data_IF_611672298962
#
_entry.id   IF_611672298962
#
_cell.length_a   1.000
_cell.length_b   1.000
_cell.length_c   1.000
_cell.angle_alpha   90.00
_cell.angle_beta   90.00
_cell.angle_gamma   90.00
#
_symmetry.space_group_name_H-M   'P 1'
#
loop_
_entity.id
_entity.type
_entity.pdbx_description
1 polymer ?
#
# COMPACT_ATOMS: atom_id res chain seq x y z
N UNK A 1 14.91 48.41 -40.53
CA UNK A 1 14.06 47.99 -39.81
C UNK A 1 13.14 46.67 -40.07
N UNK A 2 13.78 45.53 -40.28
CA UNK A 2 13.19 44.39 -40.57
C UNK A 2 13.55 43.07 -39.80
N UNK A 3 14.19 43.26 -38.49
CA UNK A 3 14.43 41.86 -38.03
C UNK A 3 14.00 41.52 -36.81
N UNK A 4 13.09 42.58 -36.09
CA UNK A 4 12.97 42.25 -34.82
C UNK A 4 11.23 41.31 -34.44
N UNK A 5 10.92 41.25 -35.72
CA UNK A 5 9.46 40.82 -35.44
C UNK A 5 9.36 39.14 -36.62
N UNK A 6 11.08 38.49 -36.04
CA UNK A 6 11.01 36.83 -36.26
C UNK A 6 11.25 36.39 -35.15
N UNK A 7 11.51 36.74 -33.90
CA UNK A 7 11.72 36.09 -32.24
C UNK A 7 10.28 36.15 -31.75
N UNK A 8 9.16 37.05 -32.15
CA UNK A 8 8.25 37.03 -31.09
C UNK A 8 6.97 35.46 -31.64
N UNK A 9 7.22 35.32 -33.13
CA UNK A 9 6.70 34.33 -33.35
C UNK A 9 7.15 32.66 -32.90
N UNK A 10 8.25 32.39 -33.12
CA UNK A 10 8.78 31.25 -32.56
C UNK A 10 8.75 30.93 -31.20
N UNK A 11 8.78 31.92 -30.47
CA UNK A 11 8.15 31.70 -28.79
C UNK A 11 6.48 31.31 -28.42
N UNK A 12 5.79 31.82 -29.08
CA UNK A 12 4.19 31.70 -29.20
C UNK A 12 4.15 29.94 -29.55
N UNK A 13 4.56 29.61 -30.53
CA UNK A 13 4.70 27.71 -31.03
C UNK A 13 4.98 27.16 -30.14
N UNK A 14 6.05 27.49 -29.30
CA UNK A 14 6.50 26.85 -28.19
C UNK A 14 5.91 26.27 -27.15
N UNK A 15 5.01 27.33 -26.68
CA UNK A 15 4.60 27.46 -25.42
C UNK A 15 2.79 26.47 -25.67
N UNK A 16 2.55 26.59 -26.78
CA UNK A 16 0.88 25.68 -27.49
C UNK A 16 1.41 24.65 -27.36
N UNK A 17 2.57 23.94 -27.58
CA UNK A 17 2.96 22.61 -27.80
C UNK A 17 2.78 21.97 -26.20
N UNK A 18 3.58 22.72 -25.40
CA UNK A 18 3.54 21.98 -24.06
C UNK A 18 2.12 21.81 -23.36
N UNK A 19 1.18 22.68 -23.86
CA UNK A 19 0.03 22.83 -22.90
C UNK A 19 -0.93 21.75 -23.45
N UNK A 20 -0.74 21.69 -24.69
CA UNK A 20 -1.32 20.37 -25.33
C UNK A 20 -0.88 19.03 -25.16
N UNK A 21 0.45 18.93 -24.99
CA UNK A 21 0.89 17.42 -24.15
C UNK A 21 0.34 17.45 -22.70
N UNK A 22 0.32 18.28 -21.86
CA UNK A 22 -0.70 17.82 -20.54
C UNK A 22 -1.96 17.61 -20.96
N UNK A 23 -2.83 17.75 -21.80
CA UNK A 23 -4.40 17.20 -22.34
C UNK A 23 -4.38 16.05 -23.06
N UNK A 24 -3.05 15.37 -22.76
CA UNK A 24 -3.22 13.94 -23.03
C UNK A 24 -2.96 13.11 -22.65
N UNK A 25 -2.45 13.09 -21.52
CA UNK A 25 -2.91 12.32 -20.70
C UNK A 25 -4.60 12.05 -19.89
N UNK A 26 -4.48 11.14 -20.18
CA UNK A 26 -6.04 10.88 -18.94
C UNK A 26 -5.98 11.22 -17.71
N UNK A 27 -6.76 12.21 -17.42
CA UNK A 27 -7.27 12.77 -15.94
C UNK A 27 -8.58 12.09 -15.13
N UNK A 28 -7.62 11.28 -13.82
CA UNK A 28 -8.15 10.19 -13.36
C UNK A 28 -9.20 11.15 -12.99
N UNK A 29 -10.66 10.28 -12.93
CA UNK A 29 -12.00 10.77 -12.71
C UNK A 29 -11.95 10.94 -11.48
N UNK A 30 -13.03 11.87 -10.63
CA UNK A 30 -13.23 12.22 -9.00
C UNK A 30 -12.81 10.87 -8.55
N UNK A 31 -14.25 10.21 -8.86
CA UNK A 31 -14.31 8.60 -8.68
C UNK A 31 -13.49 7.98 -8.21
N UNK A 32 -12.53 7.79 -9.32
CA UNK A 32 -11.04 7.33 -8.61
C UNK A 32 -9.84 7.96 -7.59
N UNK A 33 -9.85 9.28 -7.58
CA UNK A 33 -9.38 10.29 -6.54
C UNK A 33 -9.91 10.29 -5.19
N UNK A 34 -11.01 10.00 -5.21
CA UNK A 34 -12.09 10.01 -3.85
C UNK A 34 -11.68 8.57 -3.36
N UNK A 35 -11.61 7.03 -4.19
CA UNK A 35 -11.37 5.84 -3.84
C UNK A 35 -9.84 6.04 -3.58
N UNK A 36 -8.96 6.78 -4.04
CA UNK A 36 -7.63 6.84 -3.42
C UNK A 36 -7.00 7.42 -1.97
N UNK A 37 -8.65 8.08 -1.07
CA UNK A 37 -8.15 8.28 -0.10
C UNK A 37 -8.94 7.28 0.62
N UNK A 38 -9.96 6.40 0.06
CA UNK A 38 -10.53 5.35 1.06
C UNK A 38 -9.90 3.73 1.44
N UNK A 39 -9.54 3.52 2.49
CA UNK A 39 -9.10 2.69 2.73
C UNK A 39 -9.84 1.52 3.72
N UNK A 40 -10.06 0.33 3.50
CA UNK A 40 -10.94 -0.56 3.93
C UNK A 40 -10.78 -2.00 4.53
N UNK A 41 -11.33 -2.71 5.45
CA UNK A 41 -10.70 -3.97 5.81
C UNK A 41 -10.53 -4.57 4.41
N UNK A 42 -9.61 -5.99 4.37
CA UNK A 42 -9.72 -6.44 3.09
C UNK A 42 -10.62 -7.70 3.00
N UNK A 43 -11.48 -8.36 4.11
CA UNK A 43 -12.72 -9.04 4.57
C UNK A 43 -12.52 -10.13 5.36
N UNK A 44 -13.56 -10.70 5.65
CA UNK A 44 -13.65 -12.11 6.74
C UNK A 44 -13.27 -13.39 5.43
N UNK A 45 -11.91 -13.00 5.21
CA UNK A 45 -11.63 -14.67 4.86
C UNK A 45 -9.63 -14.82 4.80
N UNK A 46 -9.35 -15.85 5.27
CA UNK A 46 -7.94 -16.62 5.30
C UNK A 46 -7.15 -16.79 4.66
N UNK A 47 -8.20 -17.67 3.73
CA UNK A 47 -7.75 -18.29 2.44
C UNK A 47 -8.61 -17.56 1.40
N UNK A 48 -7.86 -17.85 -0.27
CA UNK A 48 -7.91 -17.25 -1.15
C UNK A 48 -9.36 -17.08 -1.54
N UNK A 49 -10.62 -16.16 -2.24
CA UNK A 49 -11.63 -16.29 -2.10
C UNK A 49 -11.71 -15.03 -3.50
N UNK A 50 -11.46 -15.23 -4.47
CA UNK A 50 -11.40 -14.64 -5.76
C UNK A 50 -12.55 -13.67 -6.15
N UNK A 51 -13.58 -14.47 -5.47
CA UNK A 51 -14.95 -14.07 -5.49
C UNK A 51 -15.63 -12.88 -4.47
N UNK A 52 -14.68 -12.37 -3.86
CA UNK A 52 -14.76 -11.56 -2.75
C UNK A 52 -15.32 -10.15 -3.04
N UNK A 53 -15.89 -9.39 -2.48
CA UNK A 53 -16.62 -8.28 -3.16
C UNK A 53 -15.97 -6.94 -3.52
N UNK A 54 -14.48 -7.11 -2.77
CA UNK A 54 -13.54 -6.31 -2.53
C UNK A 54 -12.74 -5.84 -3.87
N UNK A 55 -12.67 -7.06 -4.27
CA UNK A 55 -11.77 -7.28 -5.35
C UNK A 55 -12.39 -6.36 -6.48
N UNK A 56 -13.66 -6.13 -6.13
CA UNK A 56 -14.68 -5.43 -7.43
C UNK A 56 -14.55 -3.47 -7.19
N UNK A 57 -14.32 -3.54 -6.22
CA UNK A 57 -14.01 -2.21 -5.87
C UNK A 57 -12.65 -1.75 -5.75
N UNK A 58 -11.83 -2.75 -5.35
CA UNK A 58 -10.48 -2.49 -6.02
C UNK A 58 -10.04 -2.40 -7.54
N UNK A 59 -10.34 -2.94 -8.18
CA UNK A 59 -10.60 -2.90 -9.90
C UNK A 59 -11.17 -1.58 -10.33
N UNK A 60 -12.01 -1.33 -9.59
CA UNK A 60 -12.69 0.24 -10.53
C UNK A 60 -11.88 0.84 -9.65
N UNK A 61 -10.99 1.01 -8.51
CA UNK A 61 -10.62 2.24 -8.14
C UNK A 61 -11.37 3.02 -7.17
N UNK A 62 -12.34 2.02 -6.66
CA UNK A 62 -13.45 2.56 -5.64
C UNK A 62 -12.46 2.76 -3.73
N UNK A 63 -11.31 1.82 -3.77
CA UNK A 63 -10.75 1.52 -3.30
C UNK A 63 -8.71 2.15 -2.99
N UNK A 64 -8.19 2.63 -2.20
CA UNK A 64 -7.13 2.84 -2.64
C UNK A 64 -6.07 2.06 -1.82
N UNK A 65 -6.78 1.54 -0.50
CA UNK A 65 -6.11 0.55 0.19
C UNK A 65 -6.63 -0.23 0.96
N UNK A 66 -5.88 -1.31 1.66
CA UNK A 66 -6.69 -2.33 2.11
C UNK A 66 -5.96 -2.65 3.61
N UNK A 67 -6.63 -2.86 4.39
CA UNK A 67 -5.91 -3.06 5.92
C UNK A 67 -6.26 -4.58 6.25
N UNK A 68 -5.29 -5.20 7.32
CA UNK A 68 -5.23 -6.56 7.57
C UNK A 68 -5.37 -6.65 9.03
N UNK A 69 -6.18 -7.36 9.50
CA UNK A 69 -6.67 -8.48 10.66
C UNK A 69 -6.15 -9.74 10.73
N UNK A 70 -6.07 -9.89 12.05
CA UNK A 70 -5.72 -11.44 12.68
C UNK A 70 -6.66 -12.51 11.92
N UNK A 71 -8.17 -12.08 11.83
CA UNK A 71 -8.97 -13.06 10.15
C UNK A 71 -8.34 -13.08 9.04
N UNK A 72 -7.88 -12.85 8.62
CA UNK A 72 -6.95 -12.71 7.47
C UNK A 72 -5.84 -13.76 7.53
N UNK A 73 -5.41 -14.37 8.43
CA UNK A 73 -4.12 -15.06 8.85
C UNK A 73 -4.51 -16.36 8.86
N UNK A 74 -4.04 -17.52 7.80
CA UNK A 74 -4.73 -18.93 7.74
C UNK A 74 -4.09 -19.42 9.32
N UNK A 75 -4.34 -20.39 9.89
CA UNK A 75 -4.13 -21.54 10.67
C UNK A 75 -2.59 -21.93 10.39
N UNK A 76 -2.40 -22.34 8.98
CA UNK A 76 -1.45 -23.31 8.46
C UNK A 76 -1.08 -22.71 7.70
N UNK A 77 0.44 -22.82 7.12
CA UNK A 77 1.19 -22.25 5.87
C UNK A 77 0.32 -20.54 5.43
N UNK A 78 0.94 -20.04 6.92
CA UNK A 78 0.27 -18.48 7.00
C UNK A 78 1.16 -17.67 6.08
N UNK A 79 2.48 -17.70 6.30
CA UNK A 79 3.33 -16.77 5.42
C UNK A 79 2.70 -16.76 3.87
N UNK A 80 3.16 -17.88 3.04
CA UNK A 80 2.84 -18.53 2.22
C UNK A 80 0.99 -17.91 1.33
N UNK A 81 0.44 -18.25 2.17
CA UNK A 81 -1.34 -18.35 1.90
C UNK A 81 -1.52 -16.84 2.13
N UNK A 82 -0.97 -15.65 2.91
CA UNK A 82 -1.16 -14.35 2.94
C UNK A 82 -0.61 -13.88 1.86
N UNK A 83 1.01 -14.04 1.29
CA UNK A 83 1.30 -13.74 0.51
C UNK A 83 0.69 -13.78 -0.84
N UNK A 84 0.22 -15.32 -0.92
CA UNK A 84 -0.87 -15.22 -1.82
C UNK A 84 -2.02 -14.39 -2.36
N UNK A 85 -2.42 -14.25 -1.27
CA UNK A 85 -3.77 -13.16 -0.91
C UNK A 85 -3.28 -11.60 -1.29
N UNK A 86 -2.17 -11.37 -0.88
CA UNK A 86 -1.71 -9.94 -1.53
C UNK A 86 -1.35 -9.94 -2.65
N UNK A 87 -0.84 -10.91 -2.90
CA UNK A 87 0.00 -10.67 -4.25
C UNK A 87 -1.51 -10.81 -5.24
N UNK A 88 -2.36 -11.57 -5.20
CA UNK A 88 -3.52 -11.62 -6.15
C UNK A 88 -4.32 -9.76 -5.75
N UNK A 89 -4.91 -9.60 -4.71
CA UNK A 89 -4.66 -8.26 -3.84
C UNK A 89 -4.39 -7.07 -5.33
N UNK A 90 -2.83 -7.08 -4.96
CA UNK A 90 -2.45 -6.12 -5.44
C UNK A 90 -2.45 -6.21 -7.07
N UNK A 91 -2.54 -7.56 -7.73
CA UNK A 91 -2.98 -7.59 -9.12
C UNK A 91 -4.41 -7.28 -9.70
N UNK A 92 -5.43 -6.80 -8.44
CA UNK A 92 -6.78 -6.64 -8.93
C UNK A 92 -6.73 -4.82 -9.38
N UNK A 93 -5.51 -4.23 -8.54
CA UNK A 93 -5.56 -2.80 -9.03
C UNK A 93 -4.16 -2.31 -10.16
N UNK A 94 -5.16 -1.05 -10.51
CA UNK A 94 -4.21 -0.75 -12.38
C UNK A 94 -3.13 0.39 -11.02
N UNK A 95 -3.00 0.42 -9.64
CA UNK A 95 -2.58 1.28 -9.16
C UNK A 95 -1.59 0.65 -7.73
N UNK A 96 -0.74 0.71 -7.00
CA UNK A 96 -0.25 0.56 -6.25
C UNK A 96 -0.92 0.58 -5.27
N UNK A 97 -1.71 -0.63 -4.28
CA UNK A 97 -1.99 -0.22 -3.09
C UNK A 97 -1.77 -0.14 -1.76
N UNK A 98 -1.92 0.63 -0.68
CA UNK A 98 -1.41 0.29 0.45
C UNK A 98 -2.14 -0.56 1.01
N UNK A 99 -1.47 -1.46 1.16
CA UNK A 99 -1.76 -2.67 1.99
C UNK A 99 -0.85 -2.65 3.53
N UNK A 100 -1.92 -2.32 4.36
CA UNK A 100 -1.61 -2.25 5.66
C UNK A 100 -2.21 -2.71 6.69
N UNK A 101 -1.17 -3.12 7.78
CA UNK A 101 -2.08 -3.87 9.26
C UNK A 101 -1.26 -3.17 10.76
N UNK A 102 -1.70 -3.36 11.50
CA UNK A 102 -1.15 -2.49 12.70
C UNK A 102 -0.25 -3.75 13.30
N UNK A 103 0.65 -3.89 12.85
CA UNK A 103 1.79 -4.77 13.97
C UNK A 103 3.31 -3.95 14.38
N UNK A 104 2.34 -3.33 15.92
CA UNK A 104 3.48 -2.81 16.93
C UNK A 104 4.06 -3.29 17.74
N UNK A 105 3.74 -4.48 18.03
CA UNK A 105 4.05 -5.69 18.72
C UNK A 105 3.42 -5.91 20.07
N UNK A 106 3.75 -6.78 20.95
CA UNK A 106 2.88 -7.18 22.26
C UNK A 106 1.33 -7.29 22.11
N UNK A 107 0.62 -6.45 22.76
CA UNK A 107 -0.69 -6.35 22.63
C UNK A 107 -1.18 -6.13 21.06
N UNK A 108 -1.03 -5.36 20.27
CA UNK A 108 -1.10 -4.86 19.39
C UNK A 108 -0.55 -5.74 17.65
N UNK A 109 -0.56 -7.25 17.63
CA UNK A 109 0.21 -7.88 17.02
C UNK A 109 -0.93 -8.60 16.18
N UNK A 110 -0.47 -9.26 15.25
CA UNK A 110 -1.19 -9.88 13.87
C UNK A 110 -0.76 -11.21 13.68
N UNK A 111 0.75 -10.67 13.52
CA UNK A 111 1.45 -11.82 13.22
C UNK A 111 2.52 -12.54 14.29
N UNK A 112 1.37 -13.45 14.66
CA UNK A 112 1.86 -14.09 16.12
C UNK A 112 2.61 -15.33 15.76
N UNK A 113 3.22 -15.82 17.37
CA UNK A 113 4.26 -16.56 17.13
C UNK A 113 2.75 -18.00 16.99
N UNK A 114 1.98 -18.08 16.89
CA UNK A 114 0.80 -19.41 16.80
C UNK A 114 0.96 -19.47 15.53
N UNK A 115 0.93 -18.35 14.57
CA UNK A 115 1.28 -18.55 12.70
C UNK A 115 2.30 -18.75 12.50
N UNK A 116 3.09 -19.07 13.45
CA UNK A 116 5.26 -19.53 12.72
C UNK A 116 6.00 -18.00 12.70
N UNK A 117 5.25 -16.92 13.18
CA UNK A 117 5.98 -15.98 13.34
C UNK A 117 7.18 -15.23 14.12
N UNK A 118 8.17 -14.77 14.05
CA UNK A 118 8.92 -14.24 15.45
C UNK A 118 7.99 -13.90 16.57
N UNK A 119 8.81 -13.71 18.03
CA UNK A 119 7.87 -13.45 18.67
C UNK A 119 7.86 -11.74 18.74
N UNK A 120 7.17 -10.86 19.15
CA UNK A 120 7.58 -9.51 19.70
C UNK A 120 7.34 -9.56 20.77
N UNK A 121 7.77 -7.52 21.16
CA UNK A 121 7.72 -6.96 22.77
C UNK A 121 6.99 -5.99 22.81
N UNK A 122 6.33 -5.48 23.60
CA UNK A 122 5.75 -4.46 24.37
C UNK A 122 6.47 -3.25 23.92
N UNK A 123 5.92 -2.13 23.42
CA UNK A 123 6.71 -0.39 23.47
C UNK A 123 6.95 0.00 24.92
N UNK A 124 6.03 -0.45 25.54
CA UNK A 124 6.50 -0.14 27.36
C UNK A 124 7.91 -1.03 27.53
N UNK A 125 7.99 -2.23 27.14
CA UNK A 125 9.45 -2.51 27.44
C UNK A 125 10.26 -2.21 26.53
N UNK A 126 10.38 -1.83 25.13
CA UNK A 126 11.46 -0.96 24.66
C UNK A 126 11.71 0.33 25.11
N UNK A 127 10.67 1.29 25.79
CA UNK A 127 10.88 2.07 25.74
C UNK A 127 11.71 2.04 27.82
N UNK A 128 11.29 0.88 28.54
CA UNK A 128 12.07 1.02 29.34
C UNK A 128 13.44 0.28 29.44
N UNK A 129 14.10 -0.05 28.89
CA UNK A 129 15.47 -0.60 28.01
C UNK A 129 16.12 0.58 27.89
N UNK A 130 15.22 1.60 26.82
CA UNK A 130 16.02 2.69 26.51
C UNK A 130 17.47 2.66 26.21
N UNK A 131 16.99 1.61 25.11
CA UNK A 131 18.18 1.26 24.05
C UNK A 131 17.50 1.32 22.42
N UNK A 132 18.60 2.34 22.13
CA UNK A 132 18.07 2.39 20.53
C UNK A 132 18.62 0.90 19.44
N UNK A 133 19.57 0.24 19.76
CA UNK A 133 19.64 -0.90 19.34
C UNK A 133 18.78 -1.98 19.10
N UNK A 134 18.11 -1.90 20.24
CA UNK A 134 17.27 -3.26 20.50
C UNK A 134 16.02 -2.96 19.85
N UNK A 135 15.62 -1.43 20.14
CA UNK A 135 14.44 -0.76 18.99
C UNK A 135 14.73 -1.28 17.48
N UNK A 136 16.05 -0.83 17.66
CA UNK A 136 16.24 -0.74 15.78
C UNK A 136 15.96 -2.28 15.63
N UNK A 137 16.70 -3.32 16.59
CA UNK A 137 16.01 -5.01 16.40
C UNK A 137 15.31 -4.90 16.16
N UNK A 138 14.03 -5.21 16.68
CA UNK A 138 12.96 -5.56 16.17
C UNK A 138 12.08 -4.35 15.42
N UNK A 139 12.17 -2.91 15.40
CA UNK A 139 11.39 -2.52 13.98
C UNK A 139 12.07 -2.85 12.74
N UNK A 140 13.05 -3.52 12.41
CA UNK A 140 13.97 -3.94 11.53
C UNK A 140 13.22 -5.37 11.42
N UNK A 141 13.04 -5.93 11.63
CA UNK A 141 12.17 -7.37 12.26
C UNK A 141 11.02 -7.26 11.99
N UNK A 142 10.33 -6.51 12.07
CA UNK A 142 8.98 -6.39 11.75
C UNK A 142 8.94 -5.83 10.04
N UNK A 143 9.65 -4.66 9.88
CA UNK A 143 9.39 -4.01 8.56
C UNK A 143 10.13 -5.40 7.69
N UNK A 144 11.16 -5.95 7.65
CA UNK A 144 11.25 -6.65 6.70
C UNK A 144 10.62 -8.41 6.75
N UNK A 145 9.76 -8.47 7.55
CA UNK A 145 8.37 -9.46 8.07
C UNK A 145 7.31 -8.89 6.69
N UNK A 146 6.73 -7.71 7.15
CA UNK A 146 5.74 -7.11 6.52
C UNK A 146 6.34 -7.29 4.94
N UNK A 147 7.51 -6.47 4.91
CA UNK A 147 7.77 -6.39 3.29
C UNK A 147 8.22 -7.72 2.44
N UNK A 148 8.24 -8.45 3.17
CA UNK A 148 8.48 -10.28 2.53
C UNK A 148 6.83 -10.51 2.11
N UNK A 149 6.08 -10.35 3.00
CA UNK A 149 4.21 -10.59 2.96
C UNK A 149 3.67 -9.68 1.98
N UNK A 150 4.11 -8.71 1.16
CA UNK A 150 3.68 -7.32 0.52
C UNK A 150 3.40 -6.18 1.12
N UNK A 151 3.21 -6.33 2.83
CA UNK A 151 2.59 -5.11 3.50
C UNK A 151 3.73 -3.99 3.40
N UNK A 152 3.11 -2.92 3.03
CA UNK A 152 3.82 -1.38 2.60
C UNK A 152 3.58 -0.56 3.40
N UNK A 153 2.60 -0.24 4.56
CA UNK A 153 2.17 0.52 5.30
C UNK A 153 2.00 -0.39 7.18
N UNK A 154 1.94 0.44 7.70
CA UNK A 154 2.77 -0.33 9.04
C UNK A 154 2.28 0.72 10.44
#
# INVERSE_FOLDING_TARGET
>A
MKKLFLGIIAGLYCTSMVAQADSLLPRDTLDQMIGQMIMVGLGDFNTMDQQAPIYKDIRTGKVGGVILFEKNLANKNTEETLKKILDYTQAQSNMKLFVSIDEEGGRVNRLKTKYGFPKTVTAQYLGGLDNVDTTLYYAKQTAGILYKLGVNMN
#
